data_IF_656162474554
#
_entry.id   IF_656162474554
#
_cell.length_a   1.000
_cell.length_b   1.000
_cell.length_c   1.000
_cell.angle_alpha   90.00
_cell.angle_beta   90.00
_cell.angle_gamma   90.00
#
_symmetry.space_group_name_H-M   'P 1'
#
loop_
_entity.id
_entity.type
_entity.pdbx_description
1 polymer ?
#
# COMPACT_ATOMS: atom_id res chain seq x y z
N UNK A 1 -4.13 7.08 16.71
CA UNK A 1 -5.20 7.75 16.87
C UNK A 1 -6.43 7.75 16.29
N UNK A 2 -7.35 7.06 16.73
CA UNK A 2 -8.42 6.35 15.43
C UNK A 2 -10.13 8.00 15.79
N UNK A 3 -10.71 8.75 14.99
CA UNK A 3 -11.23 9.91 15.23
C UNK A 3 -12.45 9.30 14.60
N UNK A 4 -12.66 8.29 13.70
CA UNK A 4 -13.91 8.18 13.07
C UNK A 4 -14.67 7.30 13.34
N UNK A 5 -15.58 7.43 13.50
CA UNK A 5 -16.90 6.11 13.85
C UNK A 5 -17.58 5.35 12.78
N UNK A 6 -17.82 4.27 12.18
CA UNK A 6 -18.31 3.35 11.63
C UNK A 6 -19.44 2.59 11.78
N UNK A 7 -20.66 1.98 11.63
CA UNK A 7 -21.21 1.22 12.21
C UNK A 7 -21.78 0.11 10.96
N UNK A 8 -21.38 -0.93 11.63
CA UNK A 8 -21.33 -2.05 10.65
C UNK A 8 -21.80 -3.20 11.10
N UNK A 9 -23.35 -3.50 10.59
CA UNK A 9 -23.94 -4.98 10.59
C UNK A 9 -23.35 -6.34 10.44
N UNK A 10 -23.00 -6.99 11.16
CA UNK A 10 -22.36 -8.48 11.26
C UNK A 10 -23.17 -9.46 11.41
N UNK A 11 -22.98 -10.75 10.30
CA UNK A 11 -23.46 -11.32 10.79
C UNK A 11 -22.77 -12.18 12.17
N UNK A 12 -23.76 -13.00 13.18
CA UNK A 12 -23.68 -13.59 14.34
C UNK A 12 -22.22 -14.24 14.06
N UNK A 13 -22.29 -15.05 12.91
CA UNK A 13 -20.67 -15.99 12.63
C UNK A 13 -19.41 -15.50 12.70
N UNK A 14 -20.15 -14.17 11.86
CA UNK A 14 -18.79 -13.30 11.55
C UNK A 14 -18.02 -12.42 12.69
N UNK A 15 -19.04 -11.93 13.43
CA UNK A 15 -18.42 -11.57 14.97
C UNK A 15 -17.95 -12.80 15.66
N UNK A 16 -18.48 -13.91 15.57
CA UNK A 16 -17.89 -15.03 16.50
C UNK A 16 -16.48 -15.34 15.94
N UNK A 17 -15.98 -15.65 14.73
CA UNK A 17 -14.71 -15.31 14.02
C UNK A 17 -13.96 -14.18 14.67
N UNK A 18 -13.95 -12.93 14.37
CA UNK A 18 -13.55 -12.01 14.86
C UNK A 18 -13.57 -11.91 16.48
N UNK A 19 -14.14 -12.41 17.12
CA UNK A 19 -14.45 -12.53 18.59
C UNK A 19 -12.84 -13.60 19.04
N UNK A 20 -13.15 -14.59 18.70
CA UNK A 20 -11.72 -16.12 18.41
C UNK A 20 -10.51 -15.73 18.38
N UNK A 21 -10.39 -14.68 17.20
CA UNK A 21 -8.96 -14.19 16.69
C UNK A 21 -8.68 -12.75 18.13
N UNK A 22 -9.60 -11.77 18.13
CA UNK A 22 -9.27 -10.99 19.30
C UNK A 22 -8.78 -12.14 20.38
N UNK A 23 -9.54 -12.87 21.01
CA UNK A 23 -9.07 -13.66 22.18
C UNK A 23 -7.65 -14.56 22.21
N UNK A 24 -7.40 -14.84 20.57
CA UNK A 24 -6.42 -15.58 20.41
C UNK A 24 -5.17 -14.69 20.50
N UNK A 25 -5.17 -13.39 20.14
CA UNK A 25 -4.23 -12.77 19.75
C UNK A 25 -4.00 -11.84 21.22
N UNK A 26 -4.94 -11.45 22.13
CA UNK A 26 -4.88 -10.82 22.99
C UNK A 26 -5.05 -9.46 22.74
N UNK A 27 -6.04 -9.22 21.94
CA UNK A 27 -6.44 -7.53 20.92
C UNK A 27 -7.94 -7.19 21.14
N UNK A 28 -8.19 -6.43 20.55
CA UNK A 28 -9.58 -5.59 20.84
C UNK A 28 -10.29 -6.28 19.47
N UNK A 29 -11.17 -6.48 19.13
CA UNK A 29 -11.99 -6.75 17.74
C UNK A 29 -11.95 -5.68 17.19
N UNK A 30 -12.01 -4.51 17.82
CA UNK A 30 -11.58 -2.67 16.56
C UNK A 30 -10.00 -3.57 15.95
N UNK A 31 -9.11 -3.92 16.73
CA UNK A 31 -8.10 -3.91 15.86
C UNK A 31 -7.41 -5.43 15.05
N UNK A 32 -8.64 -6.17 14.91
CA UNK A 32 -8.88 -7.07 14.09
C UNK A 32 -9.05 -7.13 12.86
N UNK A 33 -10.52 -5.96 13.43
CA UNK A 33 -11.32 -5.39 11.84
C UNK A 33 -10.10 -3.99 11.30
N UNK A 34 -9.96 -3.18 12.28
CA UNK A 34 -8.85 -1.98 11.19
C UNK A 34 -7.96 -2.98 9.83
N UNK A 35 -7.03 -4.41 11.01
CA UNK A 35 -6.01 -4.78 10.24
C UNK A 35 -6.52 -5.72 9.02
N UNK A 36 -7.94 -6.05 9.06
CA UNK A 36 -8.35 -6.67 7.39
C UNK A 36 -9.04 -5.12 7.08
N UNK A 37 -9.44 -4.44 7.66
CA UNK A 37 -9.41 -2.99 6.00
C UNK A 37 -8.17 -2.98 5.69
N UNK A 38 -6.75 -2.35 6.77
CA UNK A 38 -6.16 -1.91 6.13
C UNK A 38 -5.37 -2.75 4.82
N UNK A 39 -5.09 -4.45 4.86
CA UNK A 39 -4.81 -5.30 4.47
C UNK A 39 -5.79 -5.50 3.22
N UNK A 40 -6.78 -5.11 3.22
CA UNK A 40 -7.55 -5.20 2.23
C UNK A 40 -7.38 -3.96 0.82
N UNK A 41 -7.47 -2.70 1.90
CA UNK A 41 -7.71 -1.43 1.19
C UNK A 41 -6.28 -1.35 0.22
N UNK A 42 -4.97 -1.96 0.80
CA UNK A 42 -3.19 -2.21 0.64
C UNK A 42 -3.45 -3.15 -0.47
N UNK A 43 -3.83 -3.96 -0.76
CA UNK A 43 -4.31 -4.76 -1.28
C UNK A 43 -4.61 -4.70 -2.93
N UNK A 44 -5.52 -3.26 -2.80
CA UNK A 44 -6.51 -2.87 -4.03
C UNK A 44 -5.32 -3.06 -5.22
N UNK A 45 -5.89 -3.66 -6.17
CA UNK A 45 -5.26 -3.88 -8.04
C UNK A 45 -4.76 -2.64 -8.50
N UNK A 46 -5.01 -1.86 -7.81
CA UNK A 46 -4.76 -0.39 -8.16
C UNK A 46 -3.61 0.48 -7.72
N UNK A 47 -2.86 -0.25 -6.25
CA UNK A 47 -1.61 0.09 -5.92
C UNK A 47 -0.67 0.54 -7.09
N UNK A 48 -0.30 -0.49 -8.02
CA UNK A 48 0.33 -0.61 -8.93
C UNK A 48 0.01 0.21 -9.84
N UNK A 49 -1.13 0.67 -10.79
CA UNK A 49 -1.54 1.76 -11.25
C UNK A 49 -1.25 2.80 -10.79
N UNK A 50 -1.32 3.21 -9.68
CA UNK A 50 -1.75 4.46 -8.49
C UNK A 50 -0.18 4.92 -8.56
N UNK A 51 1.05 3.57 -8.55
CA UNK A 51 2.47 3.88 -8.28
C UNK A 51 3.29 4.09 -10.24
N UNK A 52 2.62 3.66 -10.91
CA UNK A 52 3.04 3.84 -11.99
C UNK A 52 2.14 5.20 -12.71
N UNK A 53 1.17 5.51 -12.41
CA UNK A 53 0.39 7.04 -12.92
C UNK A 53 0.98 8.35 -11.79
N UNK A 54 1.62 7.84 -10.82
CA UNK A 54 2.48 8.98 -10.05
C UNK A 54 4.00 9.04 -10.79
N UNK A 55 4.39 7.95 -11.41
CA UNK A 55 5.86 8.23 -11.39
C UNK A 55 5.58 8.64 -13.41
N UNK A 56 4.40 8.51 -13.74
CA UNK A 56 4.44 8.93 -15.28
C UNK A 56 3.98 10.91 -15.26
N UNK A 57 3.47 11.21 -14.21
CA UNK A 57 3.13 12.49 -13.59
C UNK A 57 3.89 13.12 -13.30
N UNK A 58 5.77 12.62 -12.64
CA UNK A 58 6.57 12.93 -12.37
C UNK A 58 7.08 13.88 -13.67
N UNK A 59 7.08 15.41 -13.90
CA UNK A 59 8.07 15.91 -14.24
C UNK A 59 8.97 15.77 -14.40
N UNK A 60 9.75 15.09 -14.08
CA UNK A 60 10.92 14.77 -13.84
C UNK A 60 11.72 15.67 -14.97
N UNK A 61 13.27 16.28 -14.83
CA UNK A 61 13.83 17.37 -15.31
C UNK A 61 14.93 16.06 -16.11
N UNK A 62 14.14 15.37 -17.09
CA UNK A 62 15.08 14.10 -17.70
C UNK A 62 15.30 14.67 -18.95
N UNK A 63 16.64 14.11 -19.45
CA UNK A 63 16.81 14.13 -21.26
C UNK A 63 16.40 13.69 -21.89
N UNK A 64 15.80 13.40 -23.17
CA UNK A 64 15.86 12.61 -24.30
C UNK A 64 16.58 11.03 -24.13
N UNK A 65 15.80 10.18 -23.83
CA UNK A 65 15.73 8.02 -23.25
C UNK A 65 17.74 7.98 -24.16
N UNK A 66 18.09 8.52 -25.45
CA UNK A 66 19.35 8.38 -26.07
C UNK A 66 20.39 8.98 -25.12
N UNK A 67 20.12 10.51 -24.63
CA UNK A 67 21.26 10.74 -23.75
C UNK A 67 21.22 10.42 -22.78
N UNK A 68 20.41 10.73 -21.80
CA UNK A 68 20.44 9.72 -20.51
C UNK A 68 21.00 8.34 -20.56
N UNK A 69 20.69 7.37 -21.33
CA UNK A 69 21.00 5.91 -21.80
C UNK A 69 22.77 5.86 -21.86
N UNK A 70 23.28 7.07 -22.85
CA UNK A 70 24.79 7.45 -23.00
C UNK A 70 25.19 7.70 -21.47
N UNK A 71 24.44 8.73 -21.07
CA UNK A 71 25.18 9.43 -19.90
C UNK A 71 25.15 8.04 -18.51
N UNK A 72 24.11 7.14 -18.32
CA UNK A 72 24.18 5.91 -17.65
C UNK A 72 25.57 5.11 -17.85
N UNK A 73 25.39 4.57 -19.02
CA UNK A 73 26.29 4.07 -19.37
C UNK A 73 28.21 4.56 -19.26
N UNK A 74 28.38 5.74 -19.92
CA UNK A 74 29.42 6.33 -19.35
C UNK A 74 30.05 6.43 -17.62
N UNK A 75 29.32 6.44 -16.95
CA UNK A 75 29.39 7.00 -15.97
C UNK A 75 29.37 5.10 -15.05
N UNK A 76 28.71 4.31 -15.99
CA UNK A 76 29.51 2.81 -15.76
C UNK A 76 30.93 2.31 -15.87
N UNK A 77 31.41 3.21 -17.03
CA UNK A 77 32.72 2.92 -17.40
C UNK A 77 33.90 3.49 -16.20
N UNK A 78 33.75 4.23 -15.25
CA UNK A 78 34.22 4.76 -14.46
C UNK A 78 35.46 6.43 -15.07
N UNK A 79 35.16 7.14 -14.61
CA UNK A 79 35.91 8.06 -14.61
C UNK A 79 37.07 8.13 -13.68
N UNK A 80 38.21 8.10 -13.53
CA UNK A 80 39.72 8.16 -12.63
C UNK A 80 40.27 9.08 -13.97
#
# INVERSE_FOLDING_TARGET
MFSERTQVLLSPDQLGRLKRIAARDGRSVGAVIREAVDAFVEAEPDRRQRAAQRLLAMNAPVEDWQVMKAQILKSQLGDW
#
